data_IF_997053685553
#
_entry.id   IF_997053685553
#
_cell.length_a   1.000
_cell.length_b   1.000
_cell.length_c   1.000
_cell.angle_alpha   90.00
_cell.angle_beta   90.00
_cell.angle_gamma   90.00
#
_symmetry.space_group_name_H-M   'P 1'
#
loop_
_entity.id
_entity.type
_entity.pdbx_description
1 polymer ?
#
# COMPACT_ATOMS: atom_id res chain seq x y z
N UNK A 1 -6.05 20.32 -12.29
CA UNK A 1 -6.71 20.37 -10.90
C UNK A 1 -5.46 20.23 -10.00
N UNK A 2 -5.52 20.70 -8.91
CA UNK A 2 -4.36 20.32 -8.13
C UNK A 2 -4.63 18.51 -7.34
N UNK A 3 -5.88 18.45 -7.30
CA UNK A 3 -5.83 17.14 -6.02
C UNK A 3 -5.36 16.11 -7.15
N UNK A 4 -5.38 15.99 -8.84
CA UNK A 4 -5.18 14.79 -9.50
C UNK A 4 -3.62 14.93 -9.75
N UNK A 5 -3.19 16.03 -9.49
CA UNK A 5 -1.87 16.74 -9.55
C UNK A 5 -0.70 15.72 -8.49
N UNK A 6 -1.95 16.01 -7.52
CA UNK A 6 -0.90 15.47 -6.08
C UNK A 6 -1.02 13.61 -6.25
N UNK A 7 -2.00 13.38 -6.48
CA UNK A 7 -2.01 11.52 -6.77
C UNK A 7 -0.94 11.60 -7.85
N UNK A 8 -1.36 11.97 -9.20
CA UNK A 8 -0.23 11.80 -10.34
C UNK A 8 0.83 11.88 -9.90
N UNK A 9 1.81 12.64 -9.26
CA UNK A 9 3.07 12.94 -8.28
C UNK A 9 3.29 11.78 -7.38
N UNK A 10 1.99 11.15 -6.43
CA UNK A 10 2.27 10.19 -5.58
C UNK A 10 2.20 8.96 -6.63
N UNK A 11 1.74 8.96 -7.88
CA UNK A 11 2.50 7.70 -8.66
C UNK A 11 3.34 7.76 -9.34
N UNK A 12 3.73 9.18 -10.14
CA UNK A 12 5.49 9.26 -10.42
C UNK A 12 6.41 9.58 -9.64
N UNK A 13 6.34 10.02 -8.27
CA UNK A 13 7.02 9.82 -7.62
C UNK A 13 6.98 8.94 -6.42
N UNK A 14 6.85 7.85 -6.37
CA UNK A 14 6.79 6.54 -5.58
C UNK A 14 7.68 6.12 -4.74
N UNK A 15 8.66 6.35 -5.32
CA UNK A 15 10.16 6.15 -4.90
C UNK A 15 10.34 7.03 -3.83
N UNK A 16 10.43 8.71 -4.38
CA UNK A 16 10.34 9.73 -3.66
C UNK A 16 9.40 9.88 -2.16
N UNK A 17 8.38 9.64 -2.48
CA UNK A 17 7.27 9.70 -1.63
C UNK A 17 7.66 8.62 -0.33
N UNK A 18 8.15 7.38 -0.75
CA UNK A 18 8.58 6.24 0.33
C UNK A 18 9.90 7.08 0.73
N UNK A 19 10.86 7.39 -0.01
CA UNK A 19 12.03 7.66 0.65
C UNK A 19 12.43 8.75 1.90
N UNK A 20 10.97 9.73 1.36
CA UNK A 20 10.70 10.74 2.61
C UNK A 20 9.77 10.12 3.83
N UNK A 21 9.11 9.07 3.44
CA UNK A 21 8.70 8.78 4.74
C UNK A 21 9.84 8.01 5.54
N UNK A 22 10.46 7.08 4.51
CA UNK A 22 11.92 6.76 5.53
C UNK A 22 12.22 7.73 6.19
N UNK A 23 12.95 8.62 5.69
CA UNK A 23 13.68 9.69 6.38
C UNK A 23 13.05 10.25 7.93
N UNK A 24 11.48 9.95 7.31
CA UNK A 24 10.71 10.45 8.80
C UNK A 24 10.46 9.54 9.49
N UNK A 25 10.92 8.84 8.99
CA UNK A 25 10.55 7.25 10.09
C UNK A 25 12.01 7.54 11.19
N UNK A 26 12.89 7.30 10.28
CA UNK A 26 14.35 7.41 10.85
C UNK A 26 15.15 8.60 12.09
N UNK A 27 14.32 9.79 11.40
CA UNK A 27 13.78 10.96 12.11
C UNK A 27 13.17 10.37 13.87
N UNK A 28 12.25 10.00 13.42
CA UNK A 28 10.96 9.45 14.79
C UNK A 28 11.65 8.01 15.22
N UNK A 29 12.76 7.55 14.89
CA UNK A 29 13.14 6.17 15.42
C UNK A 29 12.53 5.14 14.99
N UNK A 30 11.86 4.99 13.86
CA UNK A 30 11.30 4.09 13.85
C UNK A 30 11.90 2.75 13.66
N UNK A 31 11.67 1.30 13.49
CA UNK A 31 12.51 0.60 13.11
C UNK A 31 12.19 0.14 11.45
N UNK A 32 13.16 -0.62 10.95
CA UNK A 32 13.69 -0.82 10.03
C UNK A 32 12.03 -2.16 9.28
N UNK A 33 11.93 -2.95 10.21
CA UNK A 33 10.93 -3.23 9.85
C UNK A 33 9.53 -2.52 8.89
N UNK A 34 8.97 -1.81 9.59
CA UNK A 34 8.23 -0.74 9.47
C UNK A 34 8.24 -0.25 7.95
N UNK A 35 9.40 -0.30 7.34
CA UNK A 35 9.79 0.25 5.80
C UNK A 35 9.54 -0.87 5.07
N UNK A 36 9.80 -2.40 5.60
CA UNK A 36 9.93 -3.28 4.76
C UNK A 36 8.23 -3.26 4.65
N UNK A 37 7.40 -3.83 5.19
CA UNK A 37 5.76 -3.84 5.70
C UNK A 37 4.94 -2.87 4.80
N UNK A 38 5.72 -1.64 4.55
CA UNK A 38 5.29 -0.76 3.98
C UNK A 38 5.39 -0.92 2.80
N UNK A 39 6.06 -1.28 2.08
CA UNK A 39 6.53 -1.78 0.59
C UNK A 39 6.20 -3.05 0.31
N UNK A 40 5.88 -3.92 1.05
CA UNK A 40 5.36 -4.54 0.77
C UNK A 40 4.10 -4.72 0.58
N UNK A 41 3.22 -4.35 1.30
CA UNK A 41 2.22 -3.54 1.01
C UNK A 41 1.84 -2.91 0.47
N UNK A 42 2.26 -2.14 -0.34
CA UNK A 42 2.39 -1.04 -1.54
C UNK A 42 2.65 -2.29 -2.97
N UNK A 43 3.45 -2.64 -3.13
CA UNK A 43 4.02 -3.76 -4.01
C UNK A 43 3.18 -5.10 -4.30
N UNK A 44 2.66 -5.37 -3.05
CA UNK A 44 1.29 -6.60 -3.33
C UNK A 44 0.02 -5.92 -4.15
N UNK A 45 -0.15 -4.87 -3.29
CA UNK A 45 -1.17 -4.26 -3.69
C UNK A 45 -1.09 -3.85 -5.68
N UNK A 46 -0.38 -2.98 -5.76
CA UNK A 46 0.03 -2.54 -7.17
C UNK A 46 0.39 -3.72 -7.70
N UNK A 47 0.43 -5.67 -7.75
CA UNK A 47 0.84 -6.41 -8.57
C UNK A 47 -0.57 -7.03 -8.74
N UNK A 48 -0.95 -7.18 -7.85
CA UNK A 48 -2.53 -7.96 -7.59
C UNK A 48 -3.68 -6.94 -8.57
N UNK A 49 -3.63 -5.71 -8.54
CA UNK A 49 -4.30 -4.23 -9.38
C UNK A 49 -4.03 -4.81 -10.60
N UNK A 50 -3.34 -5.00 -11.35
CA UNK A 50 -2.76 -5.47 -12.22
C UNK A 50 -4.08 -6.29 -13.40
N UNK A 51 -4.88 -6.89 -12.98
CA UNK A 51 -6.58 -7.36 -13.03
C UNK A 51 -7.08 -6.76 -13.06
N UNK A 52 -7.51 -5.54 -12.97
CA UNK A 52 -8.30 -4.35 -12.70
C UNK A 52 -8.63 -3.17 -13.60
N UNK A 53 -9.28 -2.43 -13.55
CA UNK A 53 -9.16 -1.17 -13.65
C UNK A 53 -8.45 -0.18 -14.22
N UNK A 54 -7.68 1.23 -14.50
CA UNK A 54 -6.48 1.69 -14.78
C UNK A 54 -7.10 2.70 -13.59
N UNK A 55 -8.14 2.67 -12.87
CA UNK A 55 -7.91 3.86 -11.93
C UNK A 55 -7.45 2.78 -10.75
N UNK A 56 -7.82 1.58 -10.83
CA UNK A 56 -7.85 0.69 -9.14
C UNK A 56 -6.03 0.67 -9.23
N UNK A 57 -5.58 0.60 -10.77
CA UNK A 57 -4.07 0.03 -10.19
C UNK A 57 -3.08 1.83 -10.09
N UNK A 58 -3.96 2.55 -10.66
CA UNK A 58 -2.96 3.74 -10.09
C UNK A 58 -3.42 4.25 -9.20
N UNK A 59 -4.30 3.72 -8.11
CA UNK A 59 -4.34 4.22 -6.50
C UNK A 59 -4.15 3.03 -5.44
N UNK A 60 -3.47 1.53 -6.00
CA UNK A 60 -3.21 0.40 -5.44
C UNK A 60 -1.66 0.78 -4.31
N UNK A 61 -0.75 0.96 -5.51
CA UNK A 61 0.23 1.58 -4.46
C UNK A 61 0.22 2.40 -3.67
N UNK A 62 -0.35 3.35 -3.98
CA UNK A 62 -0.70 4.39 -2.77
C UNK A 62 -1.47 4.35 -1.33
N UNK A 63 -2.32 3.40 -2.03
CA UNK A 63 -3.27 2.80 -0.71
C UNK A 63 -2.54 1.98 0.32
N UNK A 64 -1.78 0.91 -0.38
CA UNK A 64 -0.77 0.06 0.36
C UNK A 64 0.23 0.82 1.61
N UNK A 65 0.66 1.76 1.19
CA UNK A 65 1.60 2.88 1.31
C UNK A 65 1.20 3.50 2.47
N UNK A 66 -0.11 4.45 1.92
CA UNK A 66 -0.68 5.20 3.10
C UNK A 66 -1.39 4.42 4.19
N UNK A 67 -1.76 3.16 4.08
CA UNK A 67 -1.99 2.51 5.38
C UNK A 67 -1.38 2.03 6.31
N UNK A 68 0.20 2.49 6.04
CA UNK A 68 1.14 2.45 7.01
C UNK A 68 1.32 3.57 8.10
N UNK A 69 0.19 4.73 7.65
CA UNK A 69 0.62 6.20 7.85
C UNK A 69 0.58 6.30 9.51
N UNK A 70 -0.47 5.51 10.03
CA UNK A 70 -0.72 5.64 11.32
C UNK A 70 0.54 4.99 12.41
N UNK A 71 1.23 4.29 12.17
CA UNK A 71 2.47 3.26 12.55
C UNK A 71 3.87 4.47 11.94
N UNK A 72 4.06 5.11 11.53
CA UNK A 72 4.70 5.97 11.28
C UNK A 72 4.85 7.25 11.93
N UNK A 73 3.40 7.92 12.19
CA UNK A 73 3.46 8.88 13.23
C UNK A 73 2.75 8.72 13.83
N UNK A 74 2.09 7.66 14.54
CA UNK A 74 1.60 7.10 15.86
C UNK A 74 0.45 8.49 16.06
N UNK A 75 -0.40 8.51 15.16
CA UNK A 75 -1.31 9.22 15.27
C UNK A 75 -2.41 8.57 14.54
N UNK A 76 -3.65 8.66 14.85
CA UNK A 76 -4.94 7.73 14.08
C UNK A 76 -4.71 7.49 12.91
N UNK A 77 -4.89 6.72 11.93
CA UNK A 77 -5.18 6.98 10.53
C UNK A 77 -5.85 7.78 9.67
N UNK A 78 -7.16 7.73 10.48
CA UNK A 78 -8.29 8.39 9.83
C UNK A 78 -8.45 10.38 10.02
N UNK A 79 -7.73 10.47 10.87
CA UNK A 79 -7.25 11.84 10.90
C UNK A 79 -6.24 12.03 10.10
N UNK A 80 -5.01 11.55 10.12
CA UNK A 80 -4.18 12.01 8.74
C UNK A 80 -4.57 12.09 7.43
N UNK A 81 -5.31 11.15 7.26
CA UNK A 81 -6.38 10.88 6.10
C UNK A 81 -6.73 12.15 5.62
N UNK A 82 -7.70 13.03 6.71
CA UNK A 82 -8.16 14.06 6.43
C UNK A 82 -7.08 15.24 6.45
N UNK A 83 -6.45 15.23 6.44
CA UNK A 83 -5.09 16.51 6.32
C UNK A 83 -4.99 16.51 4.86
N UNK A 84 -4.27 15.05 4.32
CA UNK A 84 -3.99 14.69 2.95
C UNK A 84 -4.45 15.28 1.81
N UNK A 85 -4.17 15.81 0.96
CA UNK A 85 -4.91 15.93 -0.53
C UNK A 85 -5.21 14.59 -1.42
N UNK A 86 -5.77 14.14 -0.84
CA UNK A 86 -6.10 12.81 -1.73
C UNK A 86 -7.62 13.05 -2.10
N UNK A 87 -8.22 11.84 -3.03
CA UNK A 87 -9.14 11.96 -3.59
C UNK A 87 -10.44 11.15 -2.71
N UNK A 88 -11.58 11.07 -2.52
CA UNK A 88 -11.86 10.45 -2.01
C UNK A 88 -12.11 9.12 -1.91
N UNK A 89 -11.82 8.46 -2.82
CA UNK A 89 -12.25 6.99 -3.62
C UNK A 89 -10.40 6.20 -2.72
N UNK A 90 -9.32 6.79 -2.62
CA UNK A 90 -8.13 6.42 -2.28
C UNK A 90 -8.46 6.82 -0.59
N UNK A 91 -9.07 8.08 -0.19
CA UNK A 91 -9.19 8.13 1.65
C UNK A 91 -10.18 6.66 1.81
N UNK A 92 -11.45 6.60 1.31
CA UNK A 92 -12.08 5.27 1.54
C UNK A 92 -11.76 3.87 1.48
N UNK A 93 -10.58 4.02 0.36
CA UNK A 93 -10.14 2.75 0.18
C UNK A 93 -9.23 2.77 1.00
N UNK A 94 -8.53 3.66 2.10
CA UNK A 94 -7.26 3.50 3.27
C UNK A 94 -8.11 2.81 4.52
N UNK A 95 -8.91 3.74 4.72
CA UNK A 95 -9.73 4.55 5.94
C UNK A 95 -10.92 3.08 6.35
N UNK A 96 -11.67 2.93 5.16
CA UNK A 96 -12.67 2.13 5.07
C UNK A 96 -12.69 0.78 4.44
N UNK A 97 -11.67 0.42 3.99
CA UNK A 97 -11.40 -0.61 2.96
C UNK A 97 -12.78 -0.73 1.98
N UNK A 98 -13.18 0.57 1.48
CA UNK A 98 -14.36 -0.17 0.42
C UNK A 98 -13.97 0.31 -1.09
N UNK A 99 -14.27 -0.31 -2.13
CA UNK A 99 -14.20 0.09 -3.38
C UNK A 99 -12.97 -1.34 -3.30
N UNK A 100 -12.92 -1.80 -4.80
CA UNK A 100 -12.17 -2.09 -5.19
C UNK A 100 -10.41 -2.11 -4.54
N UNK A 101 -10.31 -1.37 -4.88
CA UNK A 101 -8.40 -0.69 -3.68
C UNK A 101 -8.51 -1.23 -2.47
N UNK A 102 -10.27 -0.95 -2.01
CA UNK A 102 -10.16 -0.57 -0.69
C UNK A 102 -10.51 -2.79 -0.10
N UNK A 103 -10.58 -3.41 -0.96
CA UNK A 103 -11.19 -4.64 -0.55
C UNK A 103 -9.50 -5.00 -1.39
N UNK A 104 -8.55 -5.29 -2.13
CA UNK A 104 -7.50 -5.45 -2.48
C UNK A 104 -7.00 -5.30 -0.75
N UNK A 105 -6.68 -4.15 -0.71
CA UNK A 105 -6.01 -3.58 0.31
C UNK A 105 -6.01 -4.49 1.69
N UNK A 106 -7.48 -4.58 2.16
CA UNK A 106 -7.63 -5.97 3.32
C UNK A 106 -7.38 -7.12 2.81
N UNK A 107 -7.81 -7.75 1.51
CA UNK A 107 -6.64 -8.91 1.75
C UNK A 107 -5.33 -9.20 1.76
N UNK A 108 -4.53 -8.03 1.61
CA UNK A 108 -3.42 -7.63 1.57
C UNK A 108 -2.92 -7.80 2.95
N UNK A 109 -3.56 -7.17 3.50
CA UNK A 109 -3.05 -7.13 4.81
C UNK A 109 -2.91 -8.28 5.79
N UNK A 110 -4.59 -8.61 5.34
CA UNK A 110 -4.66 -10.36 6.16
C UNK A 110 -3.75 -11.14 5.90
N UNK A 111 -3.06 -11.38 4.68
CA UNK A 111 -2.18 -12.12 3.69
C UNK A 111 -1.37 -12.01 4.65
N UNK A 112 -0.19 -10.76 4.70
CA UNK A 112 1.05 -10.30 5.37
C UNK A 112 0.96 -10.52 6.75
N UNK A 113 -0.72 -10.97 7.18
CA UNK A 113 -0.32 -11.09 8.75
C UNK A 113 -0.69 -12.35 8.97
N UNK A 114 -0.34 -13.21 8.02
CA UNK A 114 -0.58 -14.80 8.49
C UNK A 114 -2.52 -14.96 8.76
N UNK A 115 -3.42 -14.15 8.71
CA UNK A 115 -4.82 -14.45 9.03
C UNK A 115 -5.90 -14.85 7.75
N UNK A 116 -5.26 -15.81 6.78
CA UNK A 116 -5.51 -16.29 5.93
C UNK A 116 -6.97 -16.80 6.18
N UNK A 117 -7.40 -17.45 7.39
CA UNK A 117 -8.51 -18.15 7.78
C UNK A 117 -9.94 -16.69 7.76
N UNK A 118 -9.39 -15.62 8.22
CA UNK A 118 -9.92 -14.50 8.06
C UNK A 118 -10.15 -13.74 6.83
N UNK A 119 -9.85 -13.89 5.90
CA UNK A 119 -9.89 -13.93 4.26
C UNK A 119 -11.27 -14.53 3.86
N UNK A 120 -12.49 -14.05 3.28
CA UNK A 120 -13.79 -14.61 2.75
C UNK A 120 -13.20 -15.42 1.66
N UNK A 121 -13.76 -16.47 1.44
CA UNK A 121 -13.62 -17.11 0.30
C UNK A 121 -14.29 -16.30 -0.77
N UNK A 122 -15.56 -15.72 -0.60
CA UNK A 122 -16.34 -15.44 -1.37
C UNK A 122 -15.54 -13.87 -1.68
N UNK A 123 -14.42 -13.20 -0.66
CA UNK A 123 -14.41 -12.10 -1.24
C UNK A 123 -13.05 -11.95 -2.41
N UNK A 124 -12.62 -13.16 -2.43
CA UNK A 124 -11.42 -13.38 -3.12
C UNK A 124 -12.12 -13.69 -4.31
N UNK A 125 -13.19 -14.31 -4.67
CA UNK A 125 -13.58 -14.98 -5.89
C UNK A 125 -14.61 -13.62 -6.55
N UNK A 126 -15.10 -12.95 -5.60
CA UNK A 126 -15.44 -11.26 -6.31
C UNK A 126 -14.51 -10.74 -6.95
N UNK A 127 -13.24 -10.67 -6.21
CA UNK A 127 -12.21 -9.73 -6.71
C UNK A 127 -11.28 -10.25 -8.05
N UNK A 128 -11.80 -11.73 -8.29
CA UNK A 128 -10.94 -12.22 -9.39
C UNK A 128 -10.11 -13.12 -8.72
N UNK A 129 -9.73 -13.31 -7.62
CA UNK A 129 -8.13 -13.63 -7.33
C UNK A 129 -8.15 -15.20 -6.62
N UNK A 130 -7.08 -15.41 -6.72
CA UNK A 130 -7.07 -16.93 -5.71
C UNK A 130 -5.97 -16.91 -5.12
N UNK A 131 -5.86 -17.88 -4.04
CA UNK A 131 -4.83 -18.19 -3.17
C UNK A 131 -3.35 -18.01 -4.01
N UNK A 132 -3.11 -18.56 -5.34
CA UNK A 132 -1.87 -18.00 -6.03
C UNK A 132 -1.97 -17.08 -6.19
N UNK A 133 -2.48 -16.06 -6.41
CA UNK A 133 -2.34 -14.95 -6.95
C UNK A 133 -1.35 -13.74 -6.04
N UNK A 134 -2.47 -14.17 -4.58
CA UNK A 134 -1.73 -13.69 -3.39
C UNK A 134 -0.46 -14.07 -3.28
N UNK A 135 0.24 -15.59 -3.50
CA UNK A 135 1.62 -15.76 -3.06
C UNK A 135 2.60 -15.57 -4.03
N UNK A 136 1.88 -15.14 -5.31
CA UNK A 136 2.68 -14.52 -6.17
C UNK A 136 3.21 -12.92 -6.32
N UNK A 137 1.66 -12.63 -5.89
CA UNK A 137 1.94 -11.37 -5.69
C UNK A 137 2.65 -10.28 -4.48
N UNK A 138 2.67 -11.51 -3.28
CA UNK A 138 3.99 -11.85 -2.59
C UNK A 138 5.47 -11.87 -2.77
N UNK A 139 5.74 -13.26 -3.59
CA UNK A 139 7.07 -12.94 -4.18
C UNK A 139 7.24 -11.89 -4.70
N UNK A 140 6.32 -11.51 -5.34
CA UNK A 140 6.56 -9.79 -6.41
C UNK A 140 7.33 -9.11 -5.53
N UNK A 141 6.34 -8.54 -4.05
CA UNK A 141 6.55 -7.01 -3.38
C UNK A 141 8.31 -8.06 -2.84
N UNK A 142 8.25 -9.13 -2.36
CA UNK A 142 9.61 -9.34 -1.61
C UNK A 142 10.72 -8.98 -2.72
N UNK A 143 10.70 -9.20 -3.90
CA UNK A 143 11.56 -9.06 -4.75
C UNK A 143 11.94 -7.40 -4.94
N UNK A 144 11.13 -6.76 -5.05
CA UNK A 144 11.18 -5.38 -5.72
C UNK A 144 11.25 -4.70 -4.03
N UNK A 145 10.78 -5.14 -2.94
CA UNK A 145 11.26 -4.73 -1.16
C UNK A 145 12.95 -4.33 -1.57
N UNK A 146 13.62 -5.77 -1.61
CA UNK A 146 15.34 -6.20 -1.40
C UNK A 146 15.96 -5.14 -2.59
N UNK A 147 14.99 -4.57 -3.64
CA UNK A 147 15.91 -4.09 -5.00
C UNK A 147 16.20 -2.91 -4.08
N UNK A 148 15.68 -1.90 -3.81
CA UNK A 148 14.99 -0.89 -3.15
C UNK A 148 15.99 -0.82 -2.17
N UNK A 149 16.08 -1.62 -1.12
CA UNK A 149 16.89 -1.70 0.32
C UNK A 149 18.49 -1.71 -0.57
N UNK A 150 18.69 -1.94 -1.32
CA UNK A 150 19.54 -2.30 -1.73
C UNK A 150 20.32 -0.91 -2.50
N UNK A 151 19.65 -0.67 -3.09
CA UNK A 151 19.95 0.92 -3.47
C UNK A 151 20.20 2.13 -2.42
N UNK A 152 19.31 1.74 -1.39
CA UNK A 152 19.61 2.97 -0.11
C UNK A 152 20.64 2.26 0.27
N UNK A 153 21.46 1.41 0.64
CA UNK A 153 22.51 1.09 1.40
C UNK A 153 24.03 1.85 0.53
N UNK A 154 23.73 1.79 -0.81
CA UNK A 154 24.99 2.40 -2.09
C UNK A 154 24.81 3.86 -1.52
N UNK A 155 24.23 4.94 -0.87
CA UNK A 155 24.28 5.87 -0.54
C UNK A 155 24.49 6.33 0.85
#
# INVERSE_FOLDING_TARGET
DSISHAVMILGINRIRSWATLVSLGKLNHKPDELQTESLMRAYMCENLSTKFSAEVQQMSFSAGLLSCLDAWFDYPLEQLMKVLPLSHELRDAVVLKTGETGQLLSVVVKYMHSQWDQIPANQLSELGLTLADLSDAYAYAIARTDQISELMIEE
#
